data_IF_725749533700
#
_entry.id   IF_725749533700
#
_cell.length_a   1.000
_cell.length_b   1.000
_cell.length_c   1.000
_cell.angle_alpha   90.00
_cell.angle_beta   90.00
_cell.angle_gamma   90.00
#
_symmetry.space_group_name_H-M   'P 1'
#
loop_
_entity.id
_entity.type
_entity.pdbx_description
1 polymer ?
#
# COMPACT_ATOMS: atom_id res chain seq x y z
N UNK A 1 15.21 45.37 5.71
CA UNK A 1 14.28 45.16 5.13
C UNK A 1 13.63 43.66 5.18
N UNK A 2 13.37 43.01 5.91
CA UNK A 2 13.16 41.45 6.52
C UNK A 2 13.25 40.27 4.92
N UNK A 3 13.79 39.54 4.94
CA UNK A 3 13.37 38.59 4.22
C UNK A 3 11.77 37.44 4.80
N UNK A 4 11.46 36.75 4.19
CA UNK A 4 10.13 36.03 4.38
C UNK A 4 10.59 34.52 4.69
N UNK A 5 11.23 34.22 6.03
CA UNK A 5 11.25 33.30 6.58
C UNK A 5 10.10 32.23 5.76
N UNK A 6 10.23 31.46 4.82
CA UNK A 6 9.99 29.90 4.14
C UNK A 6 9.39 29.04 5.16
N UNK A 7 9.06 29.43 6.25
CA UNK A 7 8.51 28.06 7.22
C UNK A 7 7.67 26.79 6.68
N UNK A 8 8.21 26.29 5.63
CA UNK A 8 7.45 25.12 5.36
C UNK A 8 7.87 23.80 6.32
N UNK A 9 7.00 23.89 7.54
CA UNK A 9 7.64 22.79 8.45
C UNK A 9 7.80 21.43 8.26
N UNK A 10 9.39 20.93 8.10
CA UNK A 10 9.60 19.82 8.16
C UNK A 10 8.66 18.66 9.03
N UNK A 11 7.91 18.13 8.27
CA UNK A 11 7.28 17.22 9.44
C UNK A 11 7.75 16.10 10.00
N UNK A 12 7.46 15.86 11.15
CA UNK A 12 8.53 15.13 12.32
C UNK A 12 8.49 13.64 11.76
N UNK A 13 9.29 13.03 12.17
CA UNK A 13 9.68 11.69 12.05
C UNK A 13 8.22 11.12 12.46
N UNK A 14 8.21 11.18 13.57
CA UNK A 14 6.56 10.54 13.86
C UNK A 14 5.42 10.80 13.50
N UNK A 15 5.41 12.03 13.51
CA UNK A 15 4.16 12.77 12.57
C UNK A 15 3.71 11.99 11.12
N UNK A 16 5.30 11.56 10.39
CA UNK A 16 4.91 11.27 9.19
C UNK A 16 4.61 9.48 9.58
N UNK A 17 5.22 9.15 10.55
CA UNK A 17 4.92 7.40 10.88
C UNK A 17 3.46 7.33 10.95
N UNK A 18 2.94 8.54 12.21
CA UNK A 18 1.39 8.03 12.31
C UNK A 18 0.58 8.30 11.28
N UNK A 19 0.80 9.49 10.63
CA UNK A 19 0.24 9.59 9.00
C UNK A 19 -0.05 8.30 8.46
N UNK A 20 1.41 7.74 8.00
CA UNK A 20 1.59 6.23 7.31
C UNK A 20 0.85 4.94 8.27
N UNK A 21 1.31 4.84 9.22
CA UNK A 21 0.00 3.93 9.91
C UNK A 21 -1.49 4.02 9.59
N UNK A 22 -1.97 5.08 9.62
CA UNK A 22 -3.60 5.79 9.70
C UNK A 22 -3.98 5.28 8.04
N UNK A 23 -2.97 5.91 7.00
CA UNK A 23 -3.29 4.72 5.84
C UNK A 23 -2.95 3.53 5.81
N UNK A 24 -2.29 3.34 6.04
CA UNK A 24 -2.02 1.63 6.00
C UNK A 24 -3.29 0.80 6.49
N UNK A 25 -4.03 1.12 7.56
CA UNK A 25 -5.11 0.82 8.47
C UNK A 25 -5.95 0.90 7.24
N UNK A 26 -6.26 2.28 6.24
CA UNK A 26 -7.27 2.24 5.43
C UNK A 26 -7.09 1.89 4.23
N UNK A 27 -5.52 1.11 3.59
CA UNK A 27 -5.34 0.42 2.74
C UNK A 27 -6.01 -1.52 3.29
N UNK A 28 -6.19 -0.93 4.53
CA UNK A 28 -6.75 -2.60 5.27
C UNK A 28 -5.32 -3.51 5.74
N UNK A 29 -4.49 -2.49 6.01
CA UNK A 29 -3.18 -3.49 7.02
C UNK A 29 -3.30 -3.13 8.25
N UNK A 30 -4.32 -4.35 8.95
CA UNK A 30 -3.39 -3.63 10.22
C UNK A 30 -2.32 -3.88 11.58
N UNK A 31 -1.71 -2.82 11.53
CA UNK A 31 -0.23 -3.36 12.08
C UNK A 31 -0.45 -3.99 13.56
N UNK A 32 -1.57 -4.07 14.39
CA UNK A 32 -1.15 -4.63 15.65
C UNK A 32 -1.82 -5.86 15.34
N UNK A 33 -1.53 -6.59 13.94
CA UNK A 33 -1.82 -8.19 13.93
C UNK A 33 -0.99 -8.29 13.00
N UNK A 34 0.72 -7.86 13.15
CA UNK A 34 1.78 -8.33 12.92
C UNK A 34 2.92 -8.31 13.40
N UNK A 35 3.81 -9.68 13.49
CA UNK A 35 4.47 -10.05 14.45
C UNK A 35 5.39 -8.54 14.52
N UNK A 36 5.94 -8.69 16.04
CA UNK A 36 6.93 -7.59 15.69
C UNK A 36 8.72 -7.52 14.74
N UNK A 37 8.58 -8.76 14.78
CA UNK A 37 10.07 -8.79 13.39
C UNK A 37 9.33 -8.59 11.95
N UNK A 38 7.88 -8.72 11.52
CA UNK A 38 7.12 -7.84 10.17
C UNK A 38 7.19 -6.87 10.74
N UNK A 39 6.65 -6.00 11.60
CA UNK A 39 7.19 -4.54 11.60
C UNK A 39 8.46 -3.92 11.74
N UNK A 40 9.35 -4.45 12.35
CA UNK A 40 10.45 -4.06 11.98
C UNK A 40 11.09 -3.94 10.92
N UNK A 41 10.95 -5.16 10.22
CA UNK A 41 11.10 -5.42 8.62
C UNK A 41 10.30 -3.62 7.90
N UNK A 42 8.84 -3.86 7.91
CA UNK A 42 7.98 -2.64 7.54
C UNK A 42 8.27 -1.14 7.73
N UNK A 43 9.20 -0.81 9.28
CA UNK A 43 9.77 -0.13 9.81
C UNK A 43 10.99 0.32 8.69
N UNK A 44 12.04 -0.30 8.83
CA UNK A 44 13.29 -0.86 7.92
C UNK A 44 12.78 -0.13 6.34
N UNK A 45 11.67 -0.57 6.12
CA UNK A 45 11.31 -0.33 4.16
C UNK A 45 10.92 1.07 4.46
N UNK A 46 10.06 1.13 5.60
CA UNK A 46 9.35 2.69 5.36
C UNK A 46 10.57 3.68 5.72
N UNK A 47 11.75 4.13 6.41
CA UNK A 47 12.64 4.60 6.36
C UNK A 47 13.27 4.55 5.34
N UNK A 48 13.76 3.56 4.23
CA UNK A 48 14.22 3.65 2.92
C UNK A 48 13.82 4.40 1.79
N UNK A 49 11.85 4.37 1.93
CA UNK A 49 11.43 4.96 0.86
C UNK A 49 11.02 6.36 1.37
N UNK A 50 10.85 6.75 2.40
CA UNK A 50 11.25 7.81 3.13
C UNK A 50 12.25 9.22 2.70
N UNK A 51 13.32 8.16 2.75
CA UNK A 51 14.36 8.62 2.35
C UNK A 51 14.73 9.31 0.73
N UNK A 52 13.31 8.93 0.01
CA UNK A 52 13.51 9.19 -2.01
C UNK A 52 11.67 9.86 -2.05
N UNK A 53 11.45 9.87 -0.85
CA UNK A 53 9.73 10.01 -1.25
C UNK A 53 9.20 10.79 -0.02
N UNK A 54 8.62 11.94 -0.04
CA UNK A 54 8.14 13.53 0.59
C UNK A 54 6.56 12.96 0.76
N UNK A 55 6.04 11.75 -0.01
CA UNK A 55 4.43 12.11 0.36
C UNK A 55 4.07 11.06 0.63
N UNK A 56 3.30 11.38 2.16
CA UNK A 56 3.14 10.18 3.09
C UNK A 56 2.00 9.02 2.45
N UNK A 57 1.11 8.86 1.36
CA UNK A 57 0.28 8.24 1.08
C UNK A 57 0.96 7.49 -0.22
N UNK A 58 1.69 7.96 -0.56
CA UNK A 58 2.82 7.01 -1.28
C UNK A 58 4.23 6.64 -0.95
N UNK A 59 4.39 6.97 0.48
CA UNK A 59 4.81 5.86 0.64
C UNK A 59 4.18 4.83 1.78
N UNK A 60 2.96 5.37 2.32
CA UNK A 60 2.04 4.06 2.52
C UNK A 60 1.29 3.06 1.52
N UNK A 61 1.33 3.64 0.59
CA UNK A 61 1.09 3.22 -1.09
C UNK A 61 2.13 1.95 -1.35
N UNK A 62 3.63 2.59 -1.33
CA UNK A 62 4.20 1.66 -1.47
C UNK A 62 4.93 0.57 -0.30
N UNK A 63 4.62 0.78 0.82
CA UNK A 63 5.07 -0.04 1.86
C UNK A 63 3.84 -1.06 1.89
N UNK A 64 2.74 -1.16 1.54
CA UNK A 64 1.33 -1.86 1.40
C UNK A 64 1.58 -2.55 0.19
N UNK A 65 1.91 -1.78 -0.51
CA UNK A 65 2.25 -2.94 -2.20
C UNK A 65 3.78 -3.92 -1.85
N UNK A 66 4.69 -3.31 -1.35
CA UNK A 66 5.81 -4.06 -0.75
C UNK A 66 5.94 -5.38 -0.04
N UNK A 67 4.86 -5.07 0.96
CA UNK A 67 4.50 -6.27 1.97
C UNK A 67 3.72 -7.23 1.59
N UNK A 68 2.24 -6.88 0.44
CA UNK A 68 1.82 -7.81 -0.45
C UNK A 68 2.56 -8.52 -1.40
N UNK A 69 3.41 -7.82 -2.21
CA UNK A 69 4.04 -8.61 -3.65
C UNK A 69 5.55 -9.16 -2.99
N UNK A 70 6.22 -7.97 -2.15
CA UNK A 70 7.65 -8.76 -2.60
C UNK A 70 7.79 -9.06 -1.18
N UNK A 71 7.44 -8.78 -0.23
CA UNK A 71 8.19 -9.26 1.23
C UNK A 71 8.34 -10.14 1.78
N UNK A 72 7.53 -11.14 1.11
CA UNK A 72 7.31 -12.63 1.88
C UNK A 72 6.63 -13.13 2.92
N UNK A 73 5.95 -11.69 3.33
CA UNK A 73 6.05 -11.69 5.02
C UNK A 73 4.26 -11.27 4.87
N UNK A 74 3.61 -12.16 3.64
CA UNK A 74 2.37 -11.31 3.63
C UNK A 74 1.40 -12.21 4.56
N UNK A 75 1.05 -11.95 5.40
CA UNK A 75 0.12 -12.79 6.29
C UNK A 75 -1.39 -11.79 6.20
N UNK A 76 -2.48 -13.34 5.93
CA UNK A 76 -4.26 -12.61 5.66
C UNK A 76 -4.43 -12.56 6.75
N UNK A 77 -4.13 -12.94 8.03
CA UNK A 77 -4.63 -12.78 9.33
C UNK A 77 -4.47 -10.93 9.39
N UNK A 78 -3.15 -10.43 9.05
CA UNK A 78 -2.93 -9.03 9.41
C UNK A 78 -3.88 -8.21 8.41
N UNK A 79 -4.99 -8.32 7.83
CA UNK A 79 -5.77 -7.72 6.85
C UNK A 79 -6.97 -7.29 7.35
N UNK A 80 -7.66 -6.59 7.71
CA UNK A 80 -8.77 -6.03 8.40
C UNK A 80 -10.23 -6.97 7.61
N UNK A 81 -10.39 -7.09 6.43
CA UNK A 81 -10.88 -8.07 5.80
C UNK A 81 -10.64 -8.98 4.61
N UNK A 82 -11.54 -9.63 4.43
CA UNK A 82 -11.46 -10.71 3.27
C UNK A 82 -11.72 -10.13 2.25
N UNK A 83 -10.48 -10.17 0.73
CA UNK A 83 -10.58 -9.37 -0.66
C UNK A 83 -10.14 -8.08 0.25
N UNK A 84 -9.65 -7.53 1.08
CA UNK A 84 -9.06 -6.26 1.49
C UNK A 84 -7.87 -6.30 0.41
N UNK A 85 -7.08 -6.71 -0.86
CA UNK A 85 -6.56 -6.34 -1.25
C UNK A 85 -6.74 -6.05 -2.48
N UNK A 86 -8.38 -6.58 -3.01
CA UNK A 86 -9.32 -5.61 -4.32
C UNK A 86 -9.97 -4.06 -3.78
N UNK A 87 -9.71 -4.01 -2.49
CA UNK A 87 -10.63 -2.73 -1.98
C UNK A 87 -9.20 -1.57 -2.03
N UNK A 88 -8.21 -2.14 -1.82
CA UNK A 88 -7.06 -1.41 -1.63
C UNK A 88 -6.71 -0.55 -3.04
N UNK A 89 -7.22 -1.25 -3.52
CA UNK A 89 -6.83 -0.63 -4.83
C UNK A 89 -7.22 0.46 -5.24
N UNK A 90 -9.03 0.27 -5.04
CA UNK A 90 -9.88 1.32 -5.01
C UNK A 90 -9.46 2.47 -3.68
N UNK A 91 -9.57 1.73 -2.65
CA UNK A 91 -8.69 2.96 -2.33
C UNK A 91 -7.73 4.02 -2.53
N UNK A 92 -6.88 3.09 -2.86
CA UNK A 92 -5.93 3.71 -3.87
C UNK A 92 -5.93 4.63 -4.76
N UNK A 93 -6.92 4.48 -5.98
CA UNK A 93 -7.10 4.80 -7.11
C UNK A 93 -8.54 6.58 -6.33
N UNK A 94 -9.10 5.93 -5.22
CA UNK A 94 -9.54 7.26 -4.86
C UNK A 94 -8.80 8.11 -4.07
N UNK A 95 -7.82 8.06 -3.70
CA UNK A 95 -7.13 9.04 -3.01
C UNK A 95 -6.00 9.58 -4.21
N UNK A 96 -6.02 8.86 -5.52
CA UNK A 96 -5.12 9.71 -6.67
C UNK A 96 -6.81 10.53 -7.79
N UNK A 97 -7.82 10.14 -7.35
CA UNK A 97 -8.70 10.62 -7.82
C UNK A 97 -8.88 12.42 -6.94
N UNK A 98 -8.37 12.22 -5.49
CA UNK A 98 -8.56 13.63 -4.86
C UNK A 98 -6.80 14.24 -4.69
N UNK A 99 -5.87 13.50 -5.11
CA UNK A 99 -5.06 14.08 -5.12
C UNK A 99 -3.63 13.49 -6.60
N UNK A 100 -3.91 14.24 -7.56
CA UNK A 100 -3.46 13.89 -8.64
C UNK A 100 -1.73 13.63 -8.91
N UNK A 101 -0.92 14.04 -7.37
CA UNK A 101 0.53 13.79 -7.23
C UNK A 101 0.10 12.22 -7.30
N UNK A 102 -0.70 11.68 -6.85
CA UNK A 102 -0.39 10.16 -6.43
C UNK A 102 -0.97 8.93 -7.65
N UNK A 103 -1.67 9.68 -8.98
CA UNK A 103 -1.45 9.05 -10.29
C UNK A 103 -0.42 8.26 -10.77
N UNK A 104 0.82 8.33 -10.76
CA UNK A 104 1.65 7.45 -10.94
C UNK A 104 2.49 6.37 -10.65
N UNK A 105 2.35 6.65 -8.63
CA UNK A 105 2.29 6.01 -8.12
C UNK A 105 0.99 4.86 -7.80
N UNK A 106 -0.17 5.22 -7.94
CA UNK A 106 -0.61 4.32 -8.19
C UNK A 106 -1.46 3.06 -9.13
N UNK A 107 -0.57 3.89 -10.53
CA UNK A 107 -0.75 3.56 -11.52
C UNK A 107 -0.32 2.28 -11.23
N UNK A 108 1.42 2.33 -11.13
CA UNK A 108 2.77 1.69 -11.10
C UNK A 108 2.47 0.44 -10.02
N UNK A 109 1.87 0.70 -8.78
CA UNK A 109 1.64 -0.19 -7.52
C UNK A 109 0.13 -1.09 -8.15
N UNK A 110 -0.75 -0.62 -7.86
CA UNK A 110 -1.52 -1.44 -8.69
C UNK A 110 -1.65 -2.32 -9.48
N UNK A 111 -0.62 -2.20 -10.50
CA UNK A 111 -0.08 -3.11 -11.82
C UNK A 111 0.32 -4.09 -10.76
N UNK A 112 1.53 -3.53 -9.83
CA UNK A 112 2.42 -4.48 -9.55
C UNK A 112 1.49 -5.50 -8.86
N UNK A 113 0.34 -5.28 -8.02
CA UNK A 113 -0.55 -6.10 -7.17
C UNK A 113 -1.39 -6.66 -8.05
N UNK A 114 -1.92 -6.47 -9.52
CA UNK A 114 -2.81 -7.34 -10.36
C UNK A 114 -1.42 -8.72 -10.45
N UNK A 115 -0.34 -8.13 -11.28
CA UNK A 115 0.23 -9.05 -11.85
C UNK A 115 0.74 -10.16 -10.84
N UNK A 116 0.54 -10.03 -9.35
CA UNK A 116 1.06 -10.54 -8.39
C UNK A 116 -0.18 -11.68 -7.95
N UNK A 117 -1.19 -10.95 -8.10
CA UNK A 117 -2.59 -11.92 -7.76
C UNK A 117 -2.59 -12.61 -9.27
N UNK A 118 -2.46 -12.06 -10.75
CA UNK A 118 -2.27 -13.43 -11.24
C UNK A 118 -1.88 -14.81 -11.42
N UNK A 119 -0.90 -14.51 -11.16
CA UNK A 119 0.68 -15.19 -10.89
C UNK A 119 -0.29 -15.95 -9.32
N UNK A 120 -0.51 -15.75 -8.57
CA UNK A 120 -1.19 -16.26 -7.52
C UNK A 120 -2.45 -17.40 -7.87
N UNK A 121 -3.56 -16.68 -9.15
CA UNK A 121 -4.43 -17.75 -9.50
C UNK A 121 -4.21 -18.40 -10.55
N UNK A 122 -2.76 -18.43 -11.22
CA UNK A 122 -2.29 -19.69 -12.16
C UNK A 122 -2.08 -20.82 -11.39
N UNK A 123 -1.69 -20.82 -10.01
CA UNK A 123 -1.14 -21.38 -8.98
C UNK A 123 -2.38 -22.07 -8.02
N UNK A 124 -3.82 -21.77 -8.18
CA UNK A 124 -4.47 -21.73 -7.17
C UNK A 124 -4.86 -22.82 -7.37
N UNK A 125 -5.06 -24.04 -6.31
CA UNK A 125 -6.42 -25.08 -6.63
C UNK A 125 -7.55 -24.50 -6.00
N UNK A 126 -8.23 -24.32 -7.34
CA UNK A 126 -9.51 -23.72 -7.34
C UNK A 126 -10.13 -24.23 -9.32
N UNK A 127 -11.29 -24.44 -8.99
CA UNK A 127 -11.72 -24.16 -10.14
C UNK A 127 -11.57 -23.40 -11.32
N UNK A 128 -11.61 -23.67 -12.49
CA UNK A 128 -10.66 -22.58 -13.74
C UNK A 128 -12.05 -21.53 -13.92
N UNK A 129 -13.20 -22.12 -13.49
CA UNK A 129 -14.23 -21.10 -13.89
C UNK A 129 -14.23 -19.91 -12.44
N UNK A 130 -14.18 -20.14 -11.53
CA UNK A 130 -13.77 -19.43 -10.02
C UNK A 130 -12.71 -18.34 -10.55
N UNK A 131 -11.29 -19.03 -10.94
CA UNK A 131 -10.33 -18.07 -11.06
C UNK A 131 -10.30 -17.62 -12.26
N UNK A 132 -11.30 -17.40 -13.47
CA UNK A 132 -11.47 -16.52 -14.15
C UNK A 132 -12.44 -15.28 -14.03
N UNK A 133 -13.78 -15.60 -13.10
CA UNK A 133 -14.22 -14.81 -12.02
C UNK A 133 -13.28 -13.83 -11.23
N UNK A 134 -12.67 -14.25 -10.56
CA UNK A 134 -11.42 -13.38 -9.94
C UNK A 134 -11.11 -12.82 -10.56
N UNK A 135 -10.13 -13.24 -11.71
CA UNK A 135 -9.34 -12.27 -12.79
C UNK A 135 -9.92 -11.02 -13.45
N UNK A 136 -11.54 -11.24 -13.89
CA UNK A 136 -12.69 -10.56 -14.44
C UNK A 136 -13.02 -9.52 -13.40
N UNK A 137 -13.22 -9.55 -12.03
CA UNK A 137 -12.94 -8.55 -11.29
C UNK A 137 -11.98 -7.75 -10.90
N UNK A 138 -11.15 -8.63 -10.80
CA UNK A 138 -9.34 -7.49 -10.89
C UNK A 138 -9.31 -6.55 -11.73
N UNK A 139 -9.35 -7.01 -12.95
CA UNK A 139 -9.62 -6.04 -14.08
C UNK A 139 -10.46 -4.72 -13.89
N UNK A 140 -11.75 -4.72 -13.42
CA UNK A 140 -12.61 -3.89 -13.35
C UNK A 140 -12.28 -3.45 -12.07
N UNK A 141 -11.64 -3.66 -10.80
CA UNK A 141 -11.34 -3.11 -9.80
C UNK A 141 -9.86 -2.20 -9.99
#
# INVERSE_FOLDING_TARGET
MSEPDAQFGSITASTARRMVTDDLLELGLDLDRLSEDDLRQLWAKFKSIREREPHPRSIAIQIFVWYVVDSRLFNAGAMRRSGAIGRSIATMRAWADGDPALASVVDREAEAIKRFLYQVFETADAPRRTIVEAQTRLLKA
#
